data_IF_695655536793
#
_entry.id   IF_695655536793
#
_cell.length_a   1.000
_cell.length_b   1.000
_cell.length_c   1.000
_cell.angle_alpha   90.00
_cell.angle_beta   90.00
_cell.angle_gamma   90.00
#
_symmetry.space_group_name_H-M   'P 1'
#
loop_
_entity.id
_entity.type
_entity.pdbx_description
1 polymer ?
#
# COMPACT_ATOMS: atom_id res chain seq x y z
N UNK A 1 14.35 -0.26 0.05
CA UNK A 1 13.94 0.60 0.82
C UNK A 1 14.06 1.74 1.65
N UNK A 2 13.88 2.22 2.45
CA UNK A 2 14.59 3.75 2.81
C UNK A 2 13.92 3.81 4.15
N UNK A 3 14.86 4.95 5.00
CA UNK A 3 15.05 4.90 5.84
C UNK A 3 13.90 5.85 6.37
N UNK A 4 13.48 6.89 5.05
CA UNK A 4 11.95 7.66 5.42
C UNK A 4 10.89 7.12 5.33
N UNK A 5 10.54 5.89 4.87
CA UNK A 5 9.38 5.45 4.65
C UNK A 5 9.53 4.07 5.22
N UNK A 6 8.60 3.43 5.86
CA UNK A 6 8.13 2.28 6.43
C UNK A 6 6.56 1.76 5.85
N UNK A 7 6.57 0.58 5.57
CA UNK A 7 5.94 -0.44 5.24
C UNK A 7 5.81 -1.77 5.61
N UNK A 8 4.94 -1.75 6.57
CA UNK A 8 4.34 -3.14 6.95
C UNK A 8 3.33 -4.10 6.75
N UNK A 9 3.31 -5.41 5.94
CA UNK A 9 2.45 -5.76 5.23
C UNK A 9 2.42 -7.47 6.00
N UNK A 10 1.44 -7.89 5.72
CA UNK A 10 1.16 -8.93 6.68
C UNK A 10 0.95 -9.94 5.14
N UNK A 11 0.43 -11.63 5.23
CA UNK A 11 0.50 -12.24 4.30
C UNK A 11 -1.17 -12.45 3.38
N UNK A 12 -2.12 -11.31 3.91
CA UNK A 12 -3.29 -10.98 3.35
C UNK A 12 -3.03 -9.38 3.02
N UNK A 13 -2.10 -8.85 2.53
CA UNK A 13 -1.59 -7.39 2.19
C UNK A 13 -2.48 -6.67 3.36
N UNK A 14 -2.66 -6.87 4.21
CA UNK A 14 -3.09 -6.04 5.58
C UNK A 14 -1.71 -5.15 6.09
N UNK A 15 -2.36 -4.23 6.85
CA UNK A 15 -1.04 -3.45 7.53
C UNK A 15 -1.12 -1.76 7.03
N UNK A 16 0.14 -1.30 7.41
CA UNK A 16 -0.05 0.02 7.23
C UNK A 16 1.30 0.41 6.60
N UNK A 17 1.37 2.29 6.39
CA UNK A 17 2.72 2.39 6.22
C UNK A 17 2.38 3.90 6.89
N UNK A 18 4.15 4.09 6.64
CA UNK A 18 4.40 5.82 7.40
C UNK A 18 5.59 6.42 6.44
N UNK A 19 5.56 7.52 7.00
CA UNK A 19 6.81 8.27 6.69
C UNK A 19 7.68 9.04 8.00
N UNK A 20 8.67 8.74 8.21
CA UNK A 20 9.58 8.63 9.51
C UNK A 20 9.00 8.27 10.70
N UNK A 21 7.88 7.85 11.13
CA UNK A 21 7.05 7.81 12.54
C UNK A 21 5.34 7.11 12.35
N UNK A 22 5.69 5.55 12.52
CA UNK A 22 4.25 5.12 12.49
C UNK A 22 3.16 5.62 13.49
N UNK A 23 3.93 6.24 14.15
CA UNK A 23 2.95 7.26 15.47
C UNK A 23 2.45 8.46 14.82
N UNK A 24 3.31 9.26 14.17
CA UNK A 24 3.14 10.68 13.35
C UNK A 24 3.04 10.60 12.42
N UNK A 25 3.33 9.79 11.13
CA UNK A 25 3.91 10.36 9.77
C UNK A 25 2.97 8.81 9.30
N UNK A 26 1.80 8.52 9.90
CA UNK A 26 0.84 7.49 9.04
C UNK A 26 0.13 7.63 7.41
N UNK A 27 0.65 7.20 7.30
CA UNK A 27 -0.29 7.45 5.57
C UNK A 27 -1.39 6.52 5.51
N UNK A 28 -1.28 4.93 5.41
CA UNK A 28 -2.70 4.08 5.49
C UNK A 28 -3.00 3.94 6.70
N UNK A 29 -4.18 3.96 6.64
CA UNK A 29 -5.52 3.40 7.92
C UNK A 29 -4.89 2.22 7.99
N UNK A 30 -4.74 1.46 9.54
CA UNK A 30 -4.98 -0.01 9.67
C UNK A 30 -5.67 0.33 11.37
N UNK A 31 -6.65 -0.49 11.12
CA UNK A 31 -7.60 -0.68 12.91
C UNK A 31 -6.27 -2.11 13.36
N UNK A 32 -5.67 -1.84 14.18
CA UNK A 32 -5.38 -3.42 14.76
C UNK A 32 -6.30 -4.06 15.64
N UNK A 33 -6.92 -4.81 14.67
CA UNK A 33 -7.55 -6.08 15.11
C UNK A 33 -7.13 -7.34 14.81
N UNK A 34 -7.95 -8.09 15.28
CA UNK A 34 -8.05 -9.76 14.52
C UNK A 34 -8.14 -10.02 12.84
N UNK A 35 -8.70 -9.13 12.43
CA UNK A 35 -9.17 -8.76 11.31
C UNK A 35 -8.28 -8.09 10.34
N UNK A 36 -7.09 -8.20 10.85
CA UNK A 36 -5.90 -7.93 9.97
C UNK A 36 -6.45 -6.41 8.49
N UNK A 37 -7.45 -5.65 8.69
CA UNK A 37 -7.95 -4.53 8.17
C UNK A 37 -7.89 -3.39 9.02
N UNK A 38 -7.65 -2.14 7.96
CA UNK A 38 -7.91 -2.24 6.42
C UNK A 38 -6.26 -2.79 5.93
N UNK A 39 -6.32 -3.20 4.56
CA UNK A 39 -5.52 -3.36 3.80
C UNK A 39 -5.19 -2.56 2.41
N UNK A 40 -3.88 -3.67 1.81
CA UNK A 40 -3.37 -2.60 0.31
C UNK A 40 -4.04 -3.72 -0.84
N UNK A 41 -5.60 -3.53 -1.11
CA UNK A 41 -6.59 -4.03 -1.56
C UNK A 41 -6.52 -3.92 -3.02
N UNK A 42 -6.30 -5.10 -3.89
CA UNK A 42 -6.55 -5.41 -4.90
C UNK A 42 -7.46 -5.95 -5.65
N UNK A 43 -8.99 -5.67 -6.01
CA UNK A 43 -9.89 -6.15 -6.70
C UNK A 43 -10.08 -6.80 -7.45
N UNK A 44 -10.28 -7.75 -8.30
CA UNK A 44 -10.30 -7.97 -9.80
C UNK A 44 -11.63 -8.50 -10.06
N UNK A 45 -12.23 -8.43 -10.90
CA UNK A 45 -13.87 -8.09 -11.31
C UNK A 45 -13.96 -8.67 -12.82
N UNK A 46 -14.57 -9.69 -13.01
CA UNK A 46 -14.95 -10.38 -14.39
C UNK A 46 -15.93 -9.44 -14.98
N UNK A 47 -15.63 -8.83 -16.75
CA UNK A 47 -16.54 -7.92 -16.69
C UNK A 47 -17.77 -8.83 -17.05
N UNK A 48 -17.72 -10.51 -17.84
CA UNK A 48 -18.50 -10.95 -18.44
C UNK A 48 -19.29 -11.84 -17.49
N UNK A 49 -19.08 -12.23 -16.13
CA UNK A 49 -19.95 -13.19 -15.30
C UNK A 49 -20.08 -11.98 -14.36
N UNK A 50 -19.46 -10.80 -14.04
CA UNK A 50 -19.60 -10.19 -12.85
C UNK A 50 -19.10 -10.48 -11.76
N UNK A 51 -18.22 -11.59 -11.54
CA UNK A 51 -17.61 -12.44 -10.44
C UNK A 51 -16.47 -11.21 -9.94
N UNK A 52 -16.13 -11.58 -8.78
CA UNK A 52 -14.99 -10.44 -8.02
C UNK A 52 -14.21 -11.30 -6.95
N UNK A 53 -12.64 -11.06 -6.91
CA UNK A 53 -12.38 -11.75 -5.97
C UNK A 53 -10.94 -10.55 -5.63
N UNK A 54 -10.05 -10.75 -4.58
CA UNK A 54 -9.34 -10.15 -4.33
C UNK A 54 -7.73 -10.82 -4.41
N UNK A 55 -6.73 -9.95 -4.78
CA UNK A 55 -5.71 -10.89 -5.12
C UNK A 55 -4.56 -11.64 -4.02
N UNK A 56 -5.46 -11.09 -2.60
CA UNK A 56 -4.65 -11.06 -1.56
C UNK A 56 -5.28 -12.27 -0.82
N UNK A 57 -6.38 -12.93 -1.52
CA UNK A 57 -7.73 -13.89 -0.64
C UNK A 57 -8.19 -12.54 0.07
N UNK A 58 -7.79 -12.34 0.89
CA UNK A 58 -8.69 -11.42 1.80
C UNK A 58 -8.50 -9.56 0.61
N UNK A 59 -9.90 -8.91 1.08
CA UNK A 59 -11.05 -9.39 1.78
C UNK A 59 -11.93 -9.99 1.66
N UNK A 60 -12.31 -10.32 0.08
CA UNK A 60 -12.95 -11.17 -0.21
C UNK A 60 -13.37 -12.36 0.10
N UNK A 61 -12.40 -13.14 0.20
CA UNK A 61 -12.16 -14.60 0.87
C UNK A 61 -12.85 -15.69 -0.17
N UNK A 62 -12.72 -15.85 -1.24
CA UNK A 62 -13.54 -16.84 -2.37
C UNK A 62 -13.21 -18.05 -1.54
N UNK A 63 -14.03 -19.07 -1.71
CA UNK A 63 -13.89 -20.81 -1.02
C UNK A 63 -12.06 -21.24 -1.76
N UNK A 64 -11.60 -21.65 -0.41
CA UNK A 64 -10.28 -22.26 -0.91
C UNK A 64 -9.74 -23.55 -2.00
N UNK A 65 -11.18 -24.05 -2.13
CA UNK A 65 -11.44 -25.30 -2.82
C UNK A 65 -11.51 -24.68 -4.63
N UNK A 66 -11.75 -23.60 -4.67
CA UNK A 66 -11.49 -22.84 -6.42
C UNK A 66 -10.25 -22.38 -6.46
N UNK A 67 -9.94 -21.58 -4.77
CA UNK A 67 -9.30 -20.43 -4.82
C UNK A 67 -8.10 -20.62 -4.37
N UNK A 68 -6.83 -20.15 -5.00
CA UNK A 68 -5.54 -20.67 -4.91
C UNK A 68 -4.54 -19.82 -4.49
N UNK A 69 -3.43 -19.59 -3.39
CA UNK A 69 -2.62 -18.35 -3.20
C UNK A 69 -1.68 -18.41 -2.13
N UNK A 70 -0.41 -17.82 -2.94
CA UNK A 70 0.80 -18.42 -2.56
C UNK A 70 1.16 -16.83 -2.00
N UNK A 71 1.65 -16.56 -0.64
CA UNK A 71 2.24 -15.15 -0.19
C UNK A 71 4.27 -15.93 0.06
N UNK A 72 4.79 -14.77 -0.09
CA UNK A 72 6.65 -14.90 0.25
C UNK A 72 6.85 -13.44 0.58
N UNK A 73 7.27 -13.71 1.81
CA UNK A 73 8.24 -12.50 1.83
C UNK A 73 9.28 -12.71 1.65
N UNK A 74 9.98 -11.30 1.20
CA UNK A 74 11.76 -11.93 0.67
C UNK A 74 12.08 -10.27 1.52
N UNK A 75 13.32 -10.32 2.02
CA UNK A 75 14.11 -8.81 2.39
C UNK A 75 13.36 -7.87 1.30
N UNK A 76 13.01 -6.66 2.05
CA UNK A 76 12.07 -5.75 1.72
C UNK A 76 11.42 -5.68 0.83
N UNK A 77 9.69 -6.57 0.30
CA UNK A 77 9.58 -7.15 -0.71
C UNK A 77 8.34 -8.31 -0.14
N UNK A 78 7.08 -8.14 -0.72
CA UNK A 78 6.37 -8.89 -0.12
C UNK A 78 5.54 -9.43 -1.45
N UNK A 79 5.95 -10.52 -1.81
CA UNK A 79 4.95 -11.21 -3.12
C UNK A 79 3.80 -11.73 -3.04
N UNK A 80 2.43 -11.54 -3.75
CA UNK A 80 1.34 -12.21 -3.58
C UNK A 80 0.99 -13.14 -4.58
N UNK A 81 0.70 -14.35 -4.91
CA UNK A 81 0.16 -15.15 -6.02
C UNK A 81 -1.41 -15.59 -5.81
N UNK A 82 -2.18 -15.57 -6.77
CA UNK A 82 -3.32 -15.94 -6.64
C UNK A 82 -4.00 -16.86 -8.03
N UNK A 83 -4.61 -17.98 -8.05
CA UNK A 83 -5.08 -18.06 -8.97
C UNK A 83 -6.63 -18.41 -9.03
N UNK A 84 -7.39 -17.82 -9.42
CA UNK A 84 -8.80 -17.88 -9.26
C UNK A 84 -9.72 -17.71 -10.87
N UNK A 85 -10.70 -18.32 -10.94
CA UNK A 85 -11.50 -18.23 -12.72
C UNK A 85 -10.77 -17.78 -14.12
N UNK A 86 -9.42 -19.02 -13.67
CA UNK A 86 -8.35 -19.02 -15.27
C UNK A 86 -7.80 -17.69 -15.19
N UNK A 87 -7.52 -16.72 -14.03
CA UNK A 87 -7.12 -15.33 -14.18
C UNK A 87 -5.74 -16.08 -13.03
N UNK A 88 -4.39 -15.35 -13.43
CA UNK A 88 -3.60 -15.72 -12.84
C UNK A 88 -2.84 -14.58 -12.58
N UNK A 89 -2.73 -13.94 -11.26
CA UNK A 89 -2.34 -12.36 -10.45
C UNK A 89 -1.34 -12.43 -9.59
N UNK A 90 0.08 -11.75 -9.68
CA UNK A 90 1.31 -11.49 -8.61
C UNK A 90 1.10 -10.23 -8.64
N UNK A 91 1.12 -9.83 -7.02
CA UNK A 91 1.42 -8.50 -6.50
C UNK A 91 2.65 -8.56 -5.97
N UNK A 92 3.67 -7.45 -6.16
CA UNK A 92 4.55 -7.48 -5.83
C UNK A 92 4.76 -5.86 -4.86
N UNK A 93 4.53 -5.71 -3.55
CA UNK A 93 5.26 -4.90 -2.62
C UNK A 93 5.87 -4.44 -2.16
N UNK A 94 6.83 -3.17 -2.48
CA UNK A 94 7.95 -3.12 -2.36
C UNK A 94 7.92 -1.53 -1.70
N UNK A 95 9.24 -1.14 -1.38
CA UNK A 95 9.39 0.30 -1.32
C UNK A 95 10.84 0.44 -2.01
N UNK A 96 10.84 1.36 -3.18
CA UNK A 96 12.07 1.45 -3.86
C UNK A 96 13.32 1.93 -3.16
N UNK A 97 14.91 1.30 -3.43
CA UNK A 97 15.71 1.85 -2.59
C UNK A 97 15.96 3.59 -2.79
N UNK A 98 16.15 4.04 -1.90
CA UNK A 98 16.11 5.40 -1.34
C UNK A 98 14.94 6.30 -1.92
N UNK A 99 13.78 5.50 -1.74
CA UNK A 99 12.88 6.21 -2.12
C UNK A 99 11.44 6.56 -0.83
N UNK A 100 11.14 7.11 -0.79
CA UNK A 100 9.94 7.47 0.21
C UNK A 100 8.32 7.89 0.21
N UNK A 101 7.96 6.30 -0.43
CA UNK A 101 6.84 5.87 -1.30
C UNK A 101 6.57 4.26 -1.96
N UNK A 102 5.30 3.31 -1.65
CA UNK A 102 5.69 2.13 -2.22
C UNK A 102 4.83 2.06 -3.18
N UNK A 103 5.38 0.72 -3.72
CA UNK A 103 4.83 0.58 -4.99
C UNK A 103 4.08 -0.84 -4.88
N UNK A 104 3.01 -0.90 -5.72
CA UNK A 104 2.39 -2.37 -5.64
C UNK A 104 2.57 -2.90 -7.45
N UNK A 105 3.27 -3.61 -7.51
CA UNK A 105 2.87 -3.93 -9.00
C UNK A 105 2.31 -5.35 -9.26
N UNK A 106 1.38 -4.98 -9.98
CA UNK A 106 0.83 -6.09 -10.06
C UNK A 106 0.58 -6.76 -11.79
N UNK A 107 0.83 -8.30 -11.81
CA UNK A 107 0.59 -8.61 -13.10
C UNK A 107 -0.57 -9.77 -13.19
N UNK A 108 -1.44 -9.18 -14.44
CA UNK A 108 -2.79 -10.13 -14.47
C UNK A 108 -2.26 -11.06 -16.04
N UNK A 109 -2.33 -12.45 -16.04
CA UNK A 109 -2.75 -13.40 -16.86
C UNK A 109 -3.43 -14.17 -16.84
N UNK A 110 -3.96 -14.24 -18.57
CA UNK A 110 -5.22 -14.81 -18.52
C UNK A 110 -4.26 -16.14 -19.24
N UNK A 111 -5.17 -17.30 -18.06
CA UNK A 111 -4.84 -18.32 -18.68
C UNK A 111 -5.55 -19.22 -19.11
N UNK A 112 -7.00 -18.93 -19.65
CA UNK A 112 -8.62 -19.40 -20.58
C UNK A 112 -7.54 -19.07 -21.70
N UNK A 113 -8.03 -20.13 -22.69
CA UNK A 113 -8.43 -20.05 -24.21
C UNK A 113 -9.17 -18.86 -25.01
N UNK A 114 -10.18 -18.04 -23.93
CA UNK A 114 -10.94 -16.93 -24.75
C UNK A 114 -10.30 -15.31 -24.05
N UNK A 115 -10.79 -14.37 -24.64
CA UNK A 115 -10.70 -12.97 -24.44
C UNK A 115 -11.13 -12.69 -22.59
N UNK A 116 -10.34 -12.30 -22.31
CA UNK A 116 -10.97 -11.83 -20.69
C UNK A 116 -11.03 -10.08 -20.37
N UNK A 117 -12.11 -9.77 -20.25
CA UNK A 117 -11.71 -8.09 -19.19
C UNK A 117 -11.82 -8.35 -18.08
N UNK A 118 -10.73 -7.66 -17.30
CA UNK A 118 -11.05 -7.86 -16.08
C UNK A 118 -10.94 -6.24 -15.66
N UNK A 119 -11.50 -5.86 -14.92
CA UNK A 119 -11.68 -4.65 -13.96
C UNK A 119 -10.57 -4.85 -12.73
N UNK A 120 -9.98 -4.16 -12.75
CA UNK A 120 -9.05 -4.00 -11.45
C UNK A 120 -8.95 -2.58 -10.83
N UNK A 121 -9.29 -2.74 -9.69
CA UNK A 121 -9.42 -1.79 -8.63
C UNK A 121 -8.67 -1.67 -7.80
N UNK A 122 -7.57 -0.97 -7.77
CA UNK A 122 -7.06 -0.47 -6.11
C UNK A 122 -7.25 0.21 -5.61
N UNK A 123 -7.68 -0.40 -3.99
CA UNK A 123 -8.18 0.53 -3.13
C UNK A 123 -6.49 0.77 -1.58
N UNK A 124 -6.41 1.96 -1.58
CA UNK A 124 -6.02 2.79 -0.31
C UNK A 124 -6.64 3.10 0.91
N UNK A 125 -7.06 2.78 1.92
CA UNK A 125 -7.74 3.77 2.73
C UNK A 125 -6.40 4.39 3.91
N UNK A 126 -6.85 6.10 3.80
CA UNK A 126 -5.82 7.04 4.08
C UNK A 126 -6.26 7.42 5.57
N UNK A 127 -5.28 7.95 6.55
CA UNK A 127 -5.68 8.12 7.69
C UNK A 127 -6.33 9.77 7.27
N UNK A 128 -6.97 10.11 8.08
CA UNK A 128 -7.27 11.45 8.16
C UNK A 128 -6.49 12.60 8.69
N UNK A 129 -5.59 11.95 9.48
CA UNK A 129 -4.52 12.53 10.29
C UNK A 129 -3.25 11.91 10.79
N UNK A 130 -1.74 12.46 10.60
CA UNK A 130 -0.83 12.12 10.41
C UNK A 130 -0.20 11.56 11.68
N UNK A 131 -1.03 11.69 12.80
CA UNK A 131 -0.90 11.62 14.56
C UNK A 131 -1.62 10.64 14.18
N UNK A 132 -1.47 9.36 14.71
CA UNK A 132 -2.50 8.28 15.12
C UNK A 132 -3.21 8.31 15.87
N UNK A 133 -3.07 8.63 16.77
CA UNK A 133 -4.04 9.02 18.29
C UNK A 133 -4.77 9.73 17.90
N UNK A 134 -4.68 11.20 16.67
CA UNK A 134 -5.40 12.30 16.61
C UNK A 134 -6.24 11.14 15.57
N UNK A 135 -5.85 10.61 14.79
CA UNK A 135 -6.70 10.11 13.35
C UNK A 135 -8.02 8.77 14.43
N UNK A 136 -7.76 8.42 15.59
CA UNK A 136 -8.43 8.00 16.23
C UNK A 136 -9.20 8.11 17.52
N UNK A 137 -8.70 9.04 18.12
CA UNK A 137 -9.49 10.21 18.89
C UNK A 137 -10.32 11.29 18.98
N UNK A 138 -10.01 11.49 18.01
CA UNK A 138 -10.60 13.06 17.18
C UNK A 138 -11.20 12.94 16.15
N UNK A 139 -11.76 11.58 15.65
CA UNK A 139 -12.16 11.18 14.18
C UNK A 139 -13.19 12.54 13.87
N UNK A 140 -13.78 13.40 14.76
CA UNK A 140 -14.76 13.96 13.74
C UNK A 140 -13.93 15.34 13.44
N UNK A 141 -13.19 15.57 14.44
CA UNK A 141 -12.02 16.80 13.78
C UNK A 141 -11.25 16.39 12.68
N UNK A 142 -11.03 15.15 12.48
CA UNK A 142 -9.62 14.62 11.22
C UNK A 142 -10.63 14.56 10.14
N UNK A 143 -12.25 14.12 10.21
CA UNK A 143 -12.67 14.36 8.67
C UNK A 143 -13.18 15.49 8.38
N UNK A 144 -13.27 16.23 8.92
CA UNK A 144 -13.58 17.35 8.96
C UNK A 144 -12.45 18.35 7.98
N UNK A 145 -10.91 17.93 8.38
CA UNK A 145 -10.04 18.90 7.72
C UNK A 145 -9.21 18.05 6.17
N UNK A 146 -10.26 16.83 5.96
CA UNK A 146 -9.50 16.05 4.59
C UNK A 146 -10.45 16.34 3.88
N UNK A 147 -10.03 16.29 2.37
CA UNK A 147 -10.22 16.41 1.52
C UNK A 147 -9.28 15.75 0.03
N UNK A 148 -10.46 14.69 -0.41
CA UNK A 148 -9.82 14.06 -1.61
C UNK A 148 -10.24 14.17 -2.92
N UNK A 149 -9.61 14.78 -4.04
CA UNK A 149 -9.42 15.13 -5.13
C UNK A 149 -8.91 13.95 -6.26
N UNK A 150 -9.07 13.72 -7.13
CA UNK A 150 -8.77 13.04 -8.53
C UNK A 150 -7.71 14.10 -9.38
N UNK A 151 -6.81 13.85 -9.75
CA UNK A 151 -6.09 14.65 -10.43
C UNK A 151 -4.75 13.87 -11.42
N UNK A 152 -5.30 13.80 -12.75
CA UNK A 152 -4.23 12.89 -13.88
C UNK A 152 -4.75 11.21 -13.48
N UNK A 153 -3.83 10.71 -12.74
CA UNK A 153 -4.10 9.19 -12.55
C UNK A 153 -3.78 9.40 -11.24
N UNK A 154 -4.47 10.06 -10.17
CA UNK A 154 -4.24 9.54 -8.92
C UNK A 154 -5.03 10.18 -8.32
N UNK A 155 -5.75 9.61 -7.01
CA UNK A 155 -6.22 10.44 -5.99
C UNK A 155 -5.10 11.06 -4.86
N UNK A 156 -5.70 11.99 -4.95
CA UNK A 156 -4.61 12.63 -3.73
C UNK A 156 -5.97 13.03 -2.54
N UNK A 157 -5.25 13.51 -1.35
CA UNK A 157 -5.51 13.57 0.19
C UNK A 157 -4.94 14.65 0.31
N UNK A 158 -5.90 15.92 0.89
CA UNK A 158 -5.08 16.88 0.83
C UNK A 158 -5.85 17.16 2.51
N UNK A 159 -4.75 17.72 3.72
CA UNK A 159 -5.27 17.83 4.77
C UNK A 159 -4.84 19.06 5.15
N UNK A 160 -6.06 20.00 5.42
CA UNK A 160 -6.20 21.49 6.17
C UNK A 160 -6.08 21.61 7.42
N UNK A 161 -4.45 21.33 8.21
CA UNK A 161 -4.61 20.86 9.28
C UNK A 161 -3.83 23.07 9.53
N UNK A 162 -4.81 23.44 10.59
CA UNK A 162 -4.68 24.44 11.08
C UNK A 162 -5.68 25.87 10.54
N UNK A 163 -6.34 25.64 11.69
CA UNK A 163 -7.36 26.87 11.23
C UNK A 163 -6.13 28.74 12.43
N UNK A 164 -5.39 28.21 13.07
CA UNK A 164 -4.54 29.37 14.01
C UNK A 164 -4.13 29.76 12.73
N UNK A 165 -3.93 29.87 11.86
CA UNK A 165 -3.00 30.43 10.63
C UNK A 165 -4.25 31.58 9.68
N UNK A 166 -5.17 31.64 10.23
CA UNK A 166 -5.78 32.36 9.50
C UNK A 166 -5.81 33.85 9.17
N UNK A 167 -5.03 33.91 10.53
CA UNK A 167 -4.64 35.70 10.94
C UNK A 167 -4.34 36.33 10.07
N UNK A 168 -3.85 35.67 8.73
CA UNK A 168 -2.96 36.58 7.59
C UNK A 168 -3.74 36.93 6.43
N UNK A 169 -4.73 36.45 6.26
CA UNK A 169 -5.83 36.48 5.12
C UNK A 169 -5.53 36.10 4.01
N UNK A 170 -4.17 34.82 4.13
CA UNK A 170 -4.42 34.01 2.97
C UNK A 170 -4.79 33.11 3.17
N UNK A 171 -5.79 32.89 2.17
CA UNK A 171 -6.82 31.27 1.52
C UNK A 171 -5.90 30.47 1.76
N UNK A 172 -7.27 29.81 2.69
CA UNK A 172 -6.49 28.31 3.05
C UNK A 172 -6.30 27.06 2.51
N UNK A 173 -6.36 27.14 1.01
CA UNK A 173 -5.89 26.43 0.11
C UNK A 173 -4.56 26.81 -0.13
N UNK A 174 -3.75 27.71 -0.12
CA UNK A 174 -2.40 27.74 -0.40
C UNK A 174 -1.73 26.85 0.85
N UNK A 175 -1.99 26.42 1.84
CA UNK A 175 -0.94 25.62 3.04
C UNK A 175 -1.51 24.58 3.01
N UNK A 176 -1.36 23.60 2.41
CA UNK A 176 -1.39 22.16 2.03
C UNK A 176 -0.38 21.70 3.42
N UNK A 177 -0.73 21.28 4.46
CA UNK A 177 0.08 20.55 5.49
C UNK A 177 1.09 19.27 5.01
N UNK A 178 0.27 18.53 4.47
CA UNK A 178 0.64 17.33 3.89
C UNK A 178 -0.36 16.62 3.10
N UNK A 179 0.30 16.07 1.86
CA UNK A 179 -0.69 15.61 0.96
C UNK A 179 0.01 14.07 0.58
N UNK A 180 -1.44 13.31 0.92
CA UNK A 180 -1.15 11.81 0.37
C UNK A 180 -1.98 11.13 -0.91
N UNK A 181 -0.93 10.44 -1.41
CA UNK A 181 -1.74 10.42 -3.22
C UNK A 181 -1.44 8.83 -3.36
N UNK A 182 -2.69 8.34 -4.05
CA UNK A 182 -2.80 7.06 -4.90
C UNK A 182 -2.60 7.18 -5.64
N UNK A 183 -1.83 6.44 -6.53
CA UNK A 183 -1.86 6.60 -8.52
C UNK A 183 -1.44 5.74 -8.98
N UNK A 184 -2.30 5.43 -10.34
CA UNK A 184 -2.64 3.95 -11.36
C UNK A 184 -0.98 4.22 -12.22
N UNK A 185 -0.62 3.50 -12.77
CA UNK A 185 0.52 3.44 -13.74
C UNK A 185 0.55 2.59 -14.51
N UNK A 186 0.82 2.25 -16.00
CA UNK A 186 0.67 1.40 -16.62
C UNK A 186 -0.32 0.98 -17.41
N UNK A 187 -1.89 1.77 -16.57
CA UNK A 187 -2.93 1.78 -17.65
C UNK A 187 -3.72 3.21 -17.26
N UNK A 188 -4.84 3.62 -18.50
CA UNK A 188 -5.51 4.90 -18.14
C UNK A 188 -6.61 4.77 -16.29
N UNK A 189 -6.69 5.59 -16.12
CA UNK A 189 -8.02 5.28 -15.24
C UNK A 189 -9.02 5.34 -15.46
N UNK A 190 -9.97 4.58 -15.51
CA UNK A 190 -11.35 4.91 -16.04
C UNK A 190 -12.31 4.79 -15.37
N UNK A 191 -12.08 4.99 -13.86
CA UNK A 191 -13.07 5.26 -12.77
C UNK A 191 -12.02 5.38 -11.01
N UNK A 192 -12.55 6.08 -10.18
CA UNK A 192 -12.03 6.72 -9.51
C UNK A 192 -13.10 6.88 -7.76
N UNK A 193 -12.48 6.86 -6.88
CA UNK A 193 -13.02 6.83 -5.83
C UNK A 193 -12.51 7.75 -4.49
N UNK A 194 -12.94 8.72 -3.72
CA UNK A 194 -12.08 9.32 -2.64
C UNK A 194 -12.49 9.01 -1.41
N UNK A 195 -13.96 8.93 -1.38
CA UNK A 195 -14.85 8.55 -0.22
C UNK A 195 -14.65 7.02 0.34
N UNK A 196 -14.50 6.73 1.53
CA UNK A 196 -14.44 5.56 1.73
C UNK A 196 -16.09 4.94 1.98
N UNK A 197 -17.18 5.48 1.87
CA UNK A 197 -18.31 5.21 2.28
C UNK A 197 -19.11 5.67 0.84
N UNK A 198 -18.79 6.10 -0.22
CA UNK A 198 -18.94 6.26 -1.51
C UNK A 198 -18.14 4.92 -2.20
N UNK A 199 -17.38 4.53 -1.76
CA UNK A 199 -16.35 2.91 -2.37
C UNK A 199 -17.12 2.01 -1.83
N UNK A 200 -17.06 1.38 -0.06
CA UNK A 200 -18.01 0.68 0.19
C UNK A 200 -19.33 0.25 -0.32
N UNK A 201 -20.33 1.26 0.25
CA UNK A 201 -21.15 1.80 0.15
C UNK A 201 -22.15 1.25 1.50
N UNK A 202 -23.17 1.95 1.89
CA UNK A 202 -24.15 1.94 3.16
C UNK A 202 -24.10 0.36 3.51
N UNK A 203 -23.70 -0.38 4.72
CA UNK A 203 -23.83 -1.40 5.54
C UNK A 203 -23.38 -2.72 4.50
N UNK A 204 -22.14 -1.99 3.58
CA UNK A 204 -21.28 -3.55 2.77
C UNK A 204 -19.76 -3.22 3.98
N UNK A 205 -19.20 -3.67 3.50
CA UNK A 205 -17.91 -4.15 3.84
C UNK A 205 -16.60 -4.27 2.68
N UNK A 206 -15.33 -4.72 3.71
CA UNK A 206 -14.05 -4.55 2.08
C UNK A 206 -14.23 -5.82 1.49
N UNK A 207 -15.37 -7.07 2.06
CA UNK A 207 -15.36 -7.90 1.21
C UNK A 207 -16.45 -8.15 0.32
N UNK A 208 -17.69 -7.03 -0.02
CA UNK A 208 -17.99 -6.79 -0.80
C UNK A 208 -18.39 -5.35 -0.99
N UNK A 209 -17.32 -4.08 -1.78
CA UNK A 209 -17.48 -2.87 -1.31
C UNK A 209 -18.79 -2.43 -2.57
N UNK A 210 -19.18 -1.99 -2.87
CA UNK A 210 -20.14 -1.48 -4.19
C UNK A 210 -19.48 -0.98 -5.45
N UNK A 211 -18.58 -0.15 -5.15
CA UNK A 211 -17.84 0.42 -6.11
C UNK A 211 -17.45 -1.30 -7.06
N UNK A 212 -16.79 -2.37 -6.45
CA UNK A 212 -16.36 -3.29 -7.50
C UNK A 212 -17.79 -4.10 -7.89
N UNK A 213 -18.62 -4.20 -7.02
CA UNK A 213 -19.83 -5.30 -7.58
C UNK A 213 -20.79 -4.78 -8.38
N UNK A 214 -20.82 -3.29 -8.84
CA UNK A 214 -21.22 -2.39 -9.49
C UNK A 214 -19.95 -2.05 -11.18
N UNK A 215 -19.06 -3.00 -10.44
CA UNK A 215 -17.89 -2.08 -11.55
C UNK A 215 -17.12 -1.15 -12.00
N UNK A 216 -18.03 -0.29 -11.65
CA UNK A 216 -17.35 1.47 -11.90
C UNK A 216 -17.35 1.98 -10.63
N UNK A 217 -16.74 2.95 -10.35
CA UNK A 217 -16.16 3.51 -9.11
C UNK A 217 -17.60 5.16 -9.24
N UNK A 218 -17.72 6.17 -8.06
CA UNK A 218 -18.47 6.91 -8.57
C UNK A 218 -17.92 8.37 -9.09
N UNK A 219 -16.41 8.00 -8.93
CA UNK A 219 -16.06 9.61 -9.44
C UNK A 219 -16.17 10.90 -8.64
N UNK A 220 -16.07 10.83 -7.02
CA UNK A 220 -16.62 11.27 -6.06
C UNK A 220 -15.64 11.46 -5.07
N UNK A 221 -14.85 12.28 -4.39
CA UNK A 221 -13.94 12.85 -3.20
C UNK A 221 -14.97 12.52 -2.21
N UNK A 222 -14.20 12.67 -1.27
CA UNK A 222 -14.77 13.18 0.29
C UNK A 222 -15.05 13.91 0.64
N UNK A 223 -16.39 14.20 1.49
CA UNK A 223 -16.49 15.49 2.79
C UNK A 223 -17.17 15.22 3.79
N UNK A 224 -16.48 15.67 4.79
CA UNK A 224 -16.25 15.13 6.13
C UNK A 224 -16.90 13.25 6.75
N UNK A 225 -15.85 12.84 5.95
CA UNK A 225 -15.90 11.50 5.92
C UNK A 225 -14.25 11.00 5.68
N UNK A 226 -14.24 9.78 6.08
CA UNK A 226 -12.85 9.21 5.62
C UNK A 226 -12.35 9.15 4.11
N UNK A 227 -11.34 9.61 3.71
CA UNK A 227 -10.75 9.53 2.78
C UNK A 227 -10.18 8.35 2.48
N UNK A 228 -10.25 7.85 0.97
CA UNK A 228 -9.64 6.47 0.42
C UNK A 228 -9.02 6.86 -0.81
N UNK A 229 -8.27 6.21 -1.44
CA UNK A 229 -8.01 6.19 -2.88
C UNK A 229 -8.30 4.86 -3.41
N UNK A 230 -9.00 5.13 -3.77
CA UNK A 230 -9.90 3.80 -5.28
C UNK A 230 -9.94 4.23 -6.57
N UNK A 231 -9.01 3.46 -7.41
CA UNK A 231 -8.99 3.65 -8.86
C UNK A 231 -8.97 2.50 -9.62
N UNK A 232 -9.73 2.36 -10.46
CA UNK A 232 -10.29 1.57 -11.57
C UNK A 232 -9.77 1.57 -13.07
N UNK A 233 -9.63 0.56 -13.66
CA UNK A 233 -8.98 -0.03 -14.92
C UNK A 233 -9.21 -1.35 -15.57
N UNK A 234 -9.52 -1.57 -16.51
CA UNK A 234 -10.10 -2.33 -17.34
C UNK A 234 -9.23 -2.78 -18.16
N UNK A 235 -8.80 -4.17 -17.87
CA UNK A 235 -7.61 -5.05 -18.87
C UNK A 235 -8.39 -5.93 -19.55
N UNK A 236 -7.87 -5.87 -21.15
CA UNK A 236 -8.37 -6.91 -21.81
C UNK A 236 -7.36 -7.47 -21.86
N UNK A 237 -7.58 -8.61 -22.02
CA UNK A 237 -6.58 -9.96 -21.52
C UNK A 237 -6.74 -10.51 -22.83
N UNK A 238 -6.06 -10.93 -23.84
CA UNK A 238 -6.00 -12.48 -25.04
C UNK A 238 -5.54 -13.68 -23.99
N UNK A 239 -5.77 -14.49 -24.64
CA UNK A 239 -5.02 -16.33 -24.33
C UNK A 239 -4.16 -15.80 -24.01
N UNK A 240 -3.02 -16.75 -22.84
CA UNK A 240 -1.70 -16.33 -22.55
C UNK A 240 -0.87 -15.34 -22.05
N UNK A 241 -2.03 -13.69 -22.14
CA UNK A 241 -1.37 -12.67 -22.38
C UNK A 241 -0.84 -11.71 -20.85
N UNK A 242 -0.37 -11.40 -20.76
CA UNK A 242 0.06 -11.09 -19.38
C UNK A 242 -0.17 -9.56 -19.19
N UNK A 243 -0.65 -8.97 -18.22
CA UNK A 243 -0.98 -7.38 -18.63
C UNK A 243 0.03 -6.62 -17.01
N UNK A 244 1.11 -6.04 -16.89
CA UNK A 244 1.39 -5.37 -15.54
C UNK A 244 0.69 -4.02 -15.61
N UNK A 245 0.10 -3.52 -14.56
CA UNK A 245 0.41 -2.24 -13.82
C UNK A 245 0.94 -1.80 -12.40
N UNK A 246 1.04 -0.63 -11.98
CA UNK A 246 1.48 -0.25 -10.58
C UNK A 246 0.53 0.63 -10.01
N UNK A 247 -0.45 0.29 -9.18
CA UNK A 247 -0.56 0.97 -7.78
C UNK A 247 0.65 1.81 -7.25
N UNK A 248 0.60 3.68 -6.61
CA UNK A 248 2.03 3.84 -6.00
C UNK A 248 0.95 4.62 -4.82
N UNK A 249 1.65 4.77 -3.80
CA UNK A 249 1.59 5.47 -2.59
C UNK A 249 2.89 5.81 -1.64
N UNK A 250 2.60 7.35 -1.65
CA UNK A 250 3.15 7.59 -0.92
C UNK A 250 2.26 9.66 -0.40
N UNK A 251 3.70 10.36 0.48
CA UNK A 251 2.76 11.29 1.40
C UNK A 251 3.73 12.42 0.57
N UNK A 252 3.71 13.33 -0.48
CA UNK A 252 4.74 14.25 -1.14
C UNK A 252 3.89 15.19 -1.28
N UNK A 253 4.14 16.21 -1.76
CA UNK A 253 3.98 17.63 -2.68
C UNK A 253 3.45 17.37 -3.48
N UNK A 254 2.24 17.87 -4.45
CA UNK A 254 1.83 17.70 -5.44
C UNK A 254 2.75 17.33 -6.95
N UNK A 255 3.77 18.53 -6.93
CA UNK A 255 4.48 18.24 -8.25
C UNK A 255 5.77 17.12 -8.35
N UNK A 256 5.69 16.56 -6.50
CA UNK A 256 6.67 15.91 -6.46
C UNK A 256 5.82 14.01 -6.68
N UNK A 257 4.74 14.25 -6.60
CA UNK A 257 3.58 12.79 -6.81
C UNK A 257 3.39 12.79 -8.38
N UNK A 258 3.60 14.29 -9.22
CA UNK A 258 3.34 14.23 -10.82
C UNK A 258 4.58 13.70 -11.35
N UNK A 259 5.73 13.85 -10.96
CA UNK A 259 7.44 13.19 -11.03
C UNK A 259 7.23 12.23 -10.73
N UNK A 260 6.96 11.49 -10.16
CA UNK A 260 7.19 9.93 -9.50
C UNK A 260 6.33 9.41 -10.32
N UNK A 261 4.84 9.61 -10.31
CA UNK A 261 3.60 9.29 -11.56
C UNK A 261 4.44 9.02 -13.09
N UNK A 262 5.12 10.25 -13.49
CA UNK A 262 5.97 10.22 -14.56
C UNK A 262 6.58 9.01 -15.12
N UNK A 263 7.53 8.70 -14.12
CA UNK A 263 8.47 7.74 -13.69
C UNK A 263 8.19 6.47 -14.23
N UNK A 264 6.79 6.23 -13.89
CA UNK A 264 6.30 4.71 -13.99
C UNK A 264 5.05 4.54 -15.37
N UNK A 265 5.64 5.69 -16.36
CA UNK A 265 4.72 5.33 -18.08
C UNK A 265 5.31 4.27 -18.36
N UNK A 266 6.82 3.63 -18.40
CA UNK A 266 6.91 2.49 -18.02
C UNK A 266 6.89 1.29 -17.70
N UNK A 267 5.88 1.53 -16.44
CA UNK A 267 5.72 0.60 -14.98
C UNK A 267 6.54 -0.78 -15.38
N UNK A 268 6.31 -1.66 -16.60
CA UNK A 268 7.01 -2.76 -16.49
C UNK A 268 8.59 -3.42 -16.34
N UNK A 269 9.00 -2.32 -16.98
CA UNK A 269 10.21 -2.44 -16.88
C UNK A 269 10.96 -1.32 -15.46
N UNK A 270 10.16 -0.63 -15.33
CA UNK A 270 10.64 0.53 -13.56
C UNK A 270 10.57 -0.55 -12.91
N UNK A 271 9.40 -1.04 -12.82
CA UNK A 271 9.03 -2.08 -11.76
C UNK A 271 10.31 -3.57 -11.47
N UNK A 272 10.57 -4.11 -12.87
CA UNK A 272 11.54 -4.78 -12.44
C UNK A 272 12.89 -4.49 -12.10
N UNK A 273 13.44 -3.52 -12.50
CA UNK A 273 14.37 -2.63 -12.89
C UNK A 273 14.92 -2.33 -10.92
N UNK A 274 13.76 -2.09 -9.99
CA UNK A 274 14.12 -1.25 -9.14
C UNK A 274 13.61 -2.67 -8.02
N UNK A 275 13.07 -3.51 -8.18
CA UNK A 275 13.24 -5.09 -7.66
C UNK A 275 14.72 -5.46 -7.64
N UNK A 276 14.86 -5.53 -9.23
CA UNK A 276 16.59 -6.27 -9.37
C UNK A 276 17.58 -5.31 -8.32
N UNK A 277 17.13 -4.17 -8.18
CA UNK A 277 18.22 -3.16 -7.62
C UNK A 277 17.92 -3.05 -6.02
N UNK A 278 16.90 -3.62 -5.29
CA UNK A 278 16.65 -3.57 -4.04
C UNK A 278 17.17 -5.03 -3.57
N UNK A 279 17.07 -6.62 -4.40
CA UNK A 279 16.96 -7.54 -4.17
C UNK A 279 19.02 -7.58 -4.15
N UNK A 280 19.92 -6.94 -5.01
CA UNK A 280 20.70 -7.17 -5.21
C UNK A 280 21.40 -6.36 -4.32
N UNK A 281 21.15 -4.91 -3.79
CA UNK A 281 21.50 -4.33 -2.47
C UNK A 281 21.25 -4.84 -1.43
N UNK A 282 20.11 -5.95 -0.85
CA UNK A 282 20.11 -6.83 0.19
C UNK A 282 20.98 -8.17 0.24
N UNK A 283 21.11 -8.82 -0.92
CA UNK A 283 22.26 -9.98 -1.34
C UNK A 283 23.59 -9.02 -0.85
N UNK A 284 23.89 -8.14 -1.29
CA UNK A 284 25.36 -7.61 -1.09
C UNK A 284 25.11 -7.09 0.72
N UNK A 285 24.46 -6.97 0.95
CA UNK A 285 24.34 -6.65 2.73
C UNK A 285 24.65 -8.06 3.64
N UNK A 286 23.82 -8.59 3.26
CA UNK A 286 23.57 -9.96 3.93
C UNK A 286 24.94 -11.18 3.26
N UNK A 287 25.77 -11.09 2.36
CA UNK A 287 26.95 -11.32 2.17
C UNK A 287 28.18 -11.35 3.11
N UNK A 288 28.12 -10.28 3.80
CA UNK A 288 29.35 -9.93 4.79
C UNK A 288 29.46 -10.98 6.20
N UNK A 289 28.56 -11.51 6.41
CA UNK A 289 28.41 -12.54 7.49
C UNK A 289 27.74 -13.80 6.55
N UNK A 290 28.14 -14.48 6.77
CA UNK A 290 27.76 -15.99 6.60
C UNK A 290 28.25 -17.70 6.64
N UNK A 291 27.15 -18.23 7.17
CA UNK A 291 27.48 -19.91 7.86
C UNK A 291 27.05 -20.28 7.06
N UNK A 292 27.67 -21.65 7.26
CA UNK A 292 27.26 -23.16 6.08
C UNK A 292 27.37 -24.61 7.18
N UNK A 293 26.47 -24.93 7.83
CA UNK A 293 25.84 -25.96 8.18
C UNK A 293 25.54 -27.02 7.79
N UNK A 294 24.99 -28.87 8.39
CA UNK A 294 24.29 -29.11 8.47
C UNK A 294 23.23 -28.99 7.59
N UNK A 295 21.91 -28.21 9.09
CA UNK A 295 21.45 -27.39 8.94
C UNK A 295 20.39 -26.91 7.90
N UNK A 296 19.95 -26.68 6.87
CA UNK A 296 19.62 -25.86 5.84
C UNK A 296 18.67 -24.38 6.42
N UNK A 297 17.97 -24.34 7.64
CA UNK A 297 17.31 -23.88 8.21
C UNK A 297 17.63 -22.58 8.97
N UNK A 298 19.21 -23.47 9.86
CA UNK A 298 19.81 -22.37 10.58
C UNK A 298 20.72 -21.89 9.73
N UNK A 299 21.34 -21.87 8.63
CA UNK A 299 21.52 -21.07 7.83
C UNK A 299 20.83 -20.07 7.66
N UNK A 300 19.57 -19.86 7.05
CA UNK A 300 18.07 -18.99 6.73
C UNK A 300 18.06 -18.39 7.73
N UNK A 301 17.94 -18.93 8.76
CA UNK A 301 17.84 -18.46 10.12
C UNK A 301 19.01 -17.05 10.01
N UNK A 302 19.89 -17.63 10.36
CA UNK A 302 21.07 -16.86 10.28
C UNK A 302 21.76 -15.75 9.02
N UNK A 303 21.80 -16.62 7.68
CA UNK A 303 22.49 -15.95 6.83
C UNK A 303 21.83 -14.82 6.71
N UNK A 304 19.84 -14.82 6.59
CA UNK A 304 19.00 -13.99 6.48
C UNK A 304 18.26 -13.26 7.49
N UNK A 305 17.76 -13.81 7.75
CA UNK A 305 16.43 -13.03 8.69
C UNK A 305 16.88 -12.06 10.11
N UNK A 306 18.13 -13.03 10.44
CA UNK A 306 18.25 -12.71 11.64
C UNK A 306 19.31 -11.18 11.24
N UNK A 307 19.62 -10.95 10.51
CA UNK A 307 20.55 -10.13 10.11
C UNK A 307 20.12 -9.19 9.45
N UNK A 308 18.68 -9.37 9.06
CA UNK A 308 17.61 -8.10 8.41
C UNK A 308 16.92 -7.68 9.49
N UNK A 309 16.33 -8.55 10.42
CA UNK A 309 15.87 -8.30 11.39
C UNK A 309 16.28 -6.78 12.23
N UNK A 310 17.64 -7.61 12.64
CA UNK A 310 18.54 -6.82 13.59
C UNK A 310 18.63 -5.37 12.64
N UNK A 311 18.60 -5.22 11.26
CA UNK A 311 19.02 -4.06 10.45
C UNK A 311 17.48 -3.42 10.64
N UNK A 312 16.70 -3.88 10.25
CA UNK A 312 14.71 -3.27 10.68
C UNK A 312 14.89 -2.72 12.28
N UNK A 313 15.39 -3.73 13.26
CA UNK A 313 14.90 -3.05 14.48
C UNK A 313 16.03 -2.03 14.52
N UNK A 314 16.90 -1.83 14.39
CA UNK A 314 17.62 -0.60 14.71
C UNK A 314 17.57 0.52 14.05
N UNK A 315 16.83 0.43 12.63
CA UNK A 315 16.64 1.50 11.56
C UNK A 315 15.11 1.84 12.91
N UNK A 316 14.10 0.75 13.24
CA UNK A 316 12.67 0.94 13.20
C UNK A 316 12.32 0.72 14.24
N UNK A 317 13.01 0.22 15.57
CA UNK A 317 12.43 -0.19 16.29
C UNK A 317 11.84 0.66 17.28
N UNK A 318 11.07 1.92 16.95
CA UNK A 318 10.24 2.95 17.86
C UNK A 318 9.55 3.68 16.81
N UNK A 319 10.17 4.07 15.42
CA UNK A 319 9.53 4.85 14.56
C UNK A 319 8.44 3.89 13.80
N UNK A 320 8.50 2.19 13.97
CA UNK A 320 6.97 1.55 13.47
C UNK A 320 6.09 1.26 14.51
N UNK A 321 6.13 1.67 15.49
CA UNK A 321 5.95 1.20 16.46
C UNK A 321 3.80 2.34 16.86
N UNK A 322 2.88 1.78 16.77
CA UNK A 322 1.81 2.33 16.69
C UNK A 322 1.61 3.82 17.97
N UNK A 323 1.79 2.99 19.06
CA UNK A 323 2.40 3.88 19.74
C UNK A 323 3.58 4.17 20.31
N UNK A 324 3.66 5.79 20.52
CA UNK A 324 5.29 6.10 21.20
C UNK A 324 5.39 5.31 22.19
N UNK A 325 6.29 3.61 22.10
CA UNK A 325 7.09 3.47 23.30
C UNK A 325 8.01 3.76 23.80
N UNK A 326 8.06 4.32 25.12
CA UNK A 326 8.62 4.86 25.94
C UNK A 326 10.12 4.69 25.99
N UNK A 327 11.01 5.37 26.02
CA UNK A 327 12.32 5.37 26.20
C UNK A 327 13.03 4.19 27.01
N UNK A 328 12.65 3.70 27.85
CA UNK A 328 12.79 2.84 29.14
C UNK A 328 13.93 1.75 28.76
N UNK A 329 13.68 0.93 27.54
CA UNK A 329 14.25 -0.50 26.78
C UNK A 329 15.47 0.01 26.08
N UNK A 330 15.45 0.55 25.34
CA UNK A 330 16.41 1.47 24.44
C UNK A 330 17.35 2.27 25.20
N UNK A 331 17.12 2.82 25.87
CA UNK A 331 18.39 3.83 26.65
C UNK A 331 19.08 2.79 27.17
N UNK A 332 18.51 1.66 28.47
CA UNK A 332 19.24 0.76 28.96
C UNK A 332 20.08 -0.14 28.03
N UNK A 333 19.82 -0.38 26.83
CA UNK A 333 20.68 -0.95 25.81
C UNK A 333 21.59 -0.38 25.45
N UNK A 334 21.76 1.09 25.03
CA UNK A 334 22.51 2.01 24.72
C UNK A 334 23.60 2.16 25.71
N UNK A 335 23.29 2.30 26.83
CA UNK A 335 23.54 2.64 27.98
C UNK A 335 24.77 1.45 27.91
N UNK A 336 25.07 0.33 27.95
CA UNK A 336 25.65 -1.11 28.01
C UNK A 336 26.97 -0.66 26.90
N UNK A 337 26.00 -0.40 25.54
CA UNK A 337 27.33 -0.63 24.16
C UNK A 337 28.16 1.00 24.41
N UNK A 338 28.23 1.81 24.93
CA UNK A 338 28.84 2.98 25.13
C UNK A 338 29.84 3.12 26.67
N UNK A 339 30.43 1.77 27.16
CA UNK A 339 30.84 1.71 28.68
C UNK A 339 32.01 1.15 27.83
#
# INVERSE_FOLDING_TARGET
GSPEYGAIISNNAGGYSFAKSGANGRILRYIFNQFDKPGRYIYLRDQESEDYWSASWQPVGKDLNSYKSECHHGTAYTKMMADYSEIHSEVRYYVPLNQSYEVWNLAVTNTSDRIRKINVTGYAEFTNNSNYEQDQVNLQYSQFITRTVFRGNRVRQMIHANLDQLEDGKDVDDKIVVDRFFGLAGAKVDSWCGSREGFLGRYHGYNNPVGVEDGILNCEGNYNENGCGALATILTLYPGETKEIAFIVGMKEDADAETIMSRYENCETICRNELEELIQYWHGHLSHFQVKTPSEEFNTMINTWNAYNCFMTFIWSRAASFTYCGPVSYTHLRAHETG
#
